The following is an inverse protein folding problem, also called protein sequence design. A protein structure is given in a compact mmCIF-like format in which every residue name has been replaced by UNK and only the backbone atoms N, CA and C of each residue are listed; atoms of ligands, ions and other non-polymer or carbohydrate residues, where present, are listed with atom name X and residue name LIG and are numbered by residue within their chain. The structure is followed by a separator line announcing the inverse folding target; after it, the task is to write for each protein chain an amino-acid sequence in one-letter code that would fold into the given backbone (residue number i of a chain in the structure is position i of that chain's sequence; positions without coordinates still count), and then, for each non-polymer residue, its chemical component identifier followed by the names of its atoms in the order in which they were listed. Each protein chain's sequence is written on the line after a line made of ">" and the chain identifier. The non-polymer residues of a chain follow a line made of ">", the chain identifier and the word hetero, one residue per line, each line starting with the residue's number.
data_IF_080523876517
#
_entry.id   IF_080523876517
#
_cell.length_a   1.000
_cell.length_b   1.000
_cell.length_c   1.000
_cell.angle_alpha   90.00
_cell.angle_beta   90.00
_cell.angle_gamma   90.00
#
_symmetry.space_group_name_H-M   'P 1'
#
loop_
_entity.id
_entity.type
_entity.pdbx_description
1 polymer ?
#
# COMPACT_ATOMS: atom_id res chain seq x y z
N UNK A 1 -4.77 -5.13 -21.56
CA UNK A 1 -4.52 -5.48 -20.22
C UNK A 1 -3.31 -4.45 -19.67
N UNK A 2 -3.92 -3.82 -18.42
CA UNK A 2 -2.91 -3.19 -17.77
C UNK A 2 -2.49 -3.68 -16.13
N UNK A 3 -1.92 -4.65 -16.18
CA UNK A 3 -2.00 -5.15 -14.85
C UNK A 3 -0.90 -4.34 -14.66
N UNK A 4 -0.88 -3.72 -13.21
CA UNK A 4 0.30 -2.83 -12.29
C UNK A 4 0.91 -3.96 -11.24
N UNK A 5 0.56 -5.30 -10.91
CA UNK A 5 1.00 -5.91 -9.46
C UNK A 5 0.59 -6.82 -9.99
N UNK A 6 1.31 -7.82 -9.29
CA UNK A 6 1.35 -9.37 -9.36
C UNK A 6 1.45 -9.78 -8.14
N UNK A 7 1.33 -11.13 -7.65
CA UNK A 7 1.29 -12.01 -6.43
C UNK A 7 1.98 -13.54 -6.73
N UNK A 8 2.80 -13.48 -6.26
CA UNK A 8 3.21 -15.31 -5.84
C UNK A 8 1.62 -15.94 -5.46
N UNK A 9 1.84 -17.26 -6.40
CA UNK A 9 0.80 -18.03 -5.66
C UNK A 9 0.22 -18.21 -4.03
N UNK A 10 0.71 -18.18 -3.31
CA UNK A 10 0.32 -18.09 -1.99
C UNK A 10 0.60 -16.91 -1.81
N UNK A 11 0.95 -15.93 -2.35
CA UNK A 11 0.75 -14.21 -1.83
C UNK A 11 1.47 -13.71 -0.66
N UNK A 12 2.85 -14.33 -0.74
CA UNK A 12 4.18 -14.03 0.27
C UNK A 12 4.72 -12.97 -0.50
N UNK A 13 4.83 -12.97 -1.99
CA UNK A 13 5.50 -12.20 -2.78
C UNK A 13 4.74 -11.13 -3.58
N UNK A 14 4.59 -9.93 -3.36
CA UNK A 14 4.03 -8.85 -4.44
C UNK A 14 5.08 -8.02 -5.18
N UNK A 15 4.65 -8.16 -6.78
CA UNK A 15 5.55 -7.38 -7.23
C UNK A 15 4.65 -6.08 -8.23
N UNK A 16 5.47 -5.00 -7.97
CA UNK A 16 3.88 -3.87 -8.50
C UNK A 16 5.00 -2.58 -8.89
N UNK A 17 4.62 -2.20 -10.08
CA UNK A 17 4.92 -0.68 -10.53
C UNK A 17 4.72 0.57 -9.44
N UNK A 18 3.61 0.69 -9.19
CA UNK A 18 3.06 1.88 -8.29
C UNK A 18 3.95 1.90 -6.94
N UNK A 19 4.53 2.96 -6.34
CA UNK A 19 5.40 3.30 -5.63
C UNK A 19 4.78 3.41 -4.60
N UNK A 20 4.09 2.72 -3.51
CA UNK A 20 3.00 2.70 -2.26
C UNK A 20 3.44 3.76 -1.12
N UNK A 21 5.08 3.22 -0.82
CA UNK A 21 5.75 3.63 -0.35
C UNK A 21 5.92 5.39 0.15
N UNK A 22 6.39 6.10 -1.33
CA UNK A 22 5.96 7.26 -1.73
C UNK A 22 4.68 8.12 -1.71
N UNK A 23 3.80 7.24 -1.44
CA UNK A 23 2.23 7.84 -1.46
C UNK A 23 1.28 7.70 -0.20
N UNK A 24 2.30 7.31 1.25
CA UNK A 24 1.97 7.06 2.36
C UNK A 24 1.27 8.71 2.85
N UNK A 25 1.70 9.62 2.78
CA UNK A 25 1.27 10.72 3.15
C UNK A 25 0.53 11.83 2.13
N UNK A 26 -0.69 12.29 2.76
CA UNK A 26 -1.36 13.07 1.78
C UNK A 26 -0.51 14.11 0.80
N UNK A 27 0.29 14.81 1.83
CA UNK A 27 1.00 16.15 1.16
C UNK A 27 1.65 15.38 -0.66
N UNK A 28 2.12 13.77 -0.73
CA UNK A 28 3.17 13.55 -1.51
C UNK A 28 2.18 13.27 -3.06
N UNK A 29 0.92 13.76 -3.05
CA UNK A 29 -0.43 13.43 -3.61
C UNK A 29 -0.35 15.09 -4.15
N UNK A 30 -0.37 14.94 -5.89
CA UNK A 30 -0.74 15.84 -6.44
C UNK A 30 -2.21 16.49 -6.40
N UNK A 31 -2.89 15.57 -6.23
CA UNK A 31 -3.80 16.08 -5.56
C UNK A 31 -5.07 14.82 -4.27
N UNK A 32 -5.60 15.74 -3.55
CA UNK A 32 -5.97 14.91 -2.55
C UNK A 32 -7.35 15.48 -2.41
N UNK A 33 -8.55 14.69 -2.28
CA UNK A 33 -9.57 14.61 -1.69
C UNK A 33 -9.93 15.49 -0.83
N UNK A 34 -10.72 16.64 -1.04
CA UNK A 34 -10.68 17.60 0.01
C UNK A 34 -12.05 17.20 1.38
N UNK A 35 -12.86 15.80 0.95
CA UNK A 35 -14.17 15.44 1.89
C UNK A 35 -13.06 14.66 2.37
N UNK A 36 -11.54 14.06 2.40
CA UNK A 36 -10.74 13.49 3.16
C UNK A 36 -9.72 14.18 3.79
N UNK A 37 -9.70 13.66 5.38
CA UNK A 37 -8.96 14.44 6.32
C UNK A 37 -8.12 13.38 7.15
N UNK A 38 -7.20 12.31 6.37
CA UNK A 38 -6.54 11.55 6.79
C UNK A 38 -4.60 12.10 7.26
N UNK A 39 -4.37 11.33 8.40
CA UNK A 39 -2.92 11.96 8.48
C UNK A 39 -1.50 11.23 7.71
N UNK A 40 -2.40 10.20 7.48
CA UNK A 40 -1.86 8.77 6.55
C UNK A 40 -2.73 8.48 5.90
N UNK A 41 -2.49 8.44 4.71
CA UNK A 41 -3.14 7.83 3.08
C UNK A 41 -3.14 6.20 3.57
N UNK A 42 -4.47 5.66 2.76
CA UNK A 42 -4.48 4.03 2.82
C UNK A 42 -3.64 3.65 1.92
N UNK A 43 -2.59 4.17 1.65
CA UNK A 43 -1.13 3.08 0.77
C UNK A 43 -0.45 2.31 2.18
N UNK A 44 -0.77 3.12 3.27
CA UNK A 44 0.34 2.45 4.33
C UNK A 44 -0.03 1.12 4.92
N UNK A 45 -1.64 0.44 4.26
CA UNK A 45 -2.31 -0.64 5.04
C UNK A 45 -1.44 -1.84 3.95
N UNK A 46 -0.85 -1.61 2.93
CA UNK A 46 0.10 -3.23 2.67
C UNK A 46 1.29 -3.32 3.32
N UNK A 47 1.87 -2.41 4.34
CA UNK A 47 2.91 -2.22 5.60
C UNK A 47 2.61 -3.09 6.68
N UNK A 48 1.11 -2.64 7.08
CA UNK A 48 0.84 -2.68 8.28
C UNK A 48 0.25 -4.31 8.14
N UNK A 49 -0.82 -4.52 7.20
CA UNK A 49 -0.94 -6.18 6.92
C UNK A 49 0.56 -6.68 6.77
N UNK A 50 1.39 -6.42 5.96
CA UNK A 50 2.18 -7.62 6.33
C UNK A 50 3.28 -7.19 7.74
N UNK A 51 3.24 -6.51 8.41
CA UNK A 51 3.79 -6.50 9.75
C UNK A 51 2.24 -7.64 10.39
N UNK A 52 1.30 -6.84 10.90
CA UNK A 52 0.52 -8.15 11.11
C UNK A 52 0.70 -9.69 11.21
N UNK A 53 0.84 -9.69 9.75
CA UNK A 53 0.84 -11.14 9.15
C UNK A 53 2.04 -11.73 10.25
N UNK A 54 3.58 -11.20 9.84
CA UNK A 54 4.48 -11.58 10.46
C UNK A 54 4.62 -11.73 11.76
N UNK A 55 3.53 -10.85 12.69
CA UNK A 55 3.30 -10.76 14.39
C UNK A 55 2.27 -12.21 14.68
N UNK A 56 1.43 -13.03 13.65
CA UNK A 56 0.83 -13.87 13.94
C UNK A 56 1.22 -15.16 13.31
N UNK A 57 2.43 -15.02 12.64
CA UNK A 57 2.97 -16.33 11.95
C UNK A 57 4.60 -16.26 12.14
N UNK A 58 5.19 -15.28 12.69
CA UNK A 58 6.52 -15.54 13.12
C UNK A 58 6.21 -16.62 14.36
#
# INVERSE_FOLDING_TARGET
>A
KSAAAISSKDGRHLAIMPHLERSIFPWNWGHYDQSRNDEISPWILPFENAREWLEENG
#
